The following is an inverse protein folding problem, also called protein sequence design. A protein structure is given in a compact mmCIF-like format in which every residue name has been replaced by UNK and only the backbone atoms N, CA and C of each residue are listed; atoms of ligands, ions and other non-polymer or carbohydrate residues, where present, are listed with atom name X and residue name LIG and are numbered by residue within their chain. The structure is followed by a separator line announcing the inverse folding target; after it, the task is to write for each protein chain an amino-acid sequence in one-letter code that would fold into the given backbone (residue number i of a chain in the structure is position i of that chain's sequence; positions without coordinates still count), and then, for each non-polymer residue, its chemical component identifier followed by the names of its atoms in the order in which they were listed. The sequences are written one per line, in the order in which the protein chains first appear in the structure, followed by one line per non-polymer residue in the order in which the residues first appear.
data_IF_991155216911
#
_entry.id   IF_991155216911
#
_cell.length_a   1.000
_cell.length_b   1.000
_cell.length_c   1.000
_cell.angle_alpha   90.00
_cell.angle_beta   90.00
_cell.angle_gamma   90.00
#
_symmetry.space_group_name_H-M   'P 1'
#
loop_
_entity.id
_entity.type
_entity.pdbx_description
1 polymer ?
#
# COMPACT_ATOMS: atom_id res chain seq x y z
N UNK A 1 -21.12 9.17 -2.44
CA UNK A 1 -21.35 7.76 -3.88
C UNK A 1 -20.57 6.66 -4.29
N UNK A 2 -19.58 7.12 -3.90
CA UNK A 2 -18.35 5.34 -4.38
C UNK A 2 -18.49 4.28 -3.38
N UNK A 3 -18.15 4.92 -2.29
CA UNK A 3 -18.47 3.78 -1.38
C UNK A 3 -20.05 2.66 -1.44
N UNK A 4 -21.23 3.69 -1.71
CA UNK A 4 -22.34 2.81 -1.39
C UNK A 4 -22.52 1.92 -2.62
N UNK A 5 -21.70 1.92 -3.77
CA UNK A 5 -21.66 0.93 -4.87
C UNK A 5 -20.83 -0.30 -4.35
N UNK A 6 -19.68 0.10 -3.77
CA UNK A 6 -18.98 -1.17 -3.21
C UNK A 6 -19.78 -2.01 -2.00
N UNK A 7 -20.37 -1.25 -1.09
CA UNK A 7 -21.34 -1.96 -0.04
C UNK A 7 -22.27 -2.76 -0.96
N UNK A 8 -22.91 -2.18 -1.34
CA UNK A 8 -24.29 -2.98 -2.54
C UNK A 8 -23.49 -4.06 -3.28
N UNK A 9 -22.49 -3.88 -4.23
CA UNK A 9 -22.05 -5.04 -5.17
C UNK A 9 -21.47 -5.86 -4.21
N UNK A 10 -20.67 -6.10 -3.13
CA UNK A 10 -19.49 -6.56 -2.11
C UNK A 10 -20.67 -6.88 -1.05
N UNK A 11 -21.58 -6.74 -1.36
CA UNK A 11 -22.65 -7.13 0.37
C UNK A 11 -21.70 -6.81 1.17
N UNK A 12 -21.49 -5.16 1.30
CA UNK A 12 -20.47 -5.61 3.04
C UNK A 12 -21.46 -5.16 4.04
N UNK A 13 -21.35 -5.85 5.30
CA UNK A 13 -21.63 -5.65 6.69
C UNK A 13 -21.63 -4.65 7.77
N UNK A 14 -19.93 -4.29 7.81
CA UNK A 14 -19.45 -3.51 8.49
C UNK A 14 -19.11 -2.62 7.56
N UNK A 15 -19.77 -1.46 7.55
CA UNK A 15 -19.54 0.38 6.31
C UNK A 15 -18.48 0.66 7.39
N UNK A 16 -18.21 0.70 8.69
CA UNK A 16 -17.33 1.41 10.24
C UNK A 16 -16.26 0.42 9.49
N UNK A 17 -15.77 -0.70 9.22
CA UNK A 17 -14.45 -1.00 9.03
C UNK A 17 -13.89 -0.81 7.35
N UNK A 18 -15.02 -0.74 6.27
CA UNK A 18 -14.60 -0.35 5.36
C UNK A 18 -14.15 1.00 5.27
N UNK A 19 -14.66 2.29 5.54
CA UNK A 19 -14.40 3.17 5.98
C UNK A 19 -13.11 3.56 6.78
N UNK A 20 -12.82 2.72 7.82
CA UNK A 20 -11.73 3.02 8.66
C UNK A 20 -10.38 2.19 7.80
N UNK A 21 -10.80 0.89 6.73
CA UNK A 21 -10.14 0.50 6.14
C UNK A 21 -9.56 1.51 4.80
N UNK A 22 -10.55 2.47 4.02
CA UNK A 22 -10.07 3.53 3.51
C UNK A 22 -8.86 4.64 4.05
N UNK A 23 -9.40 4.86 5.18
CA UNK A 23 -9.00 6.03 5.77
C UNK A 23 -7.30 5.77 6.22
N UNK A 24 -7.15 4.27 6.18
CA UNK A 24 -5.96 4.14 6.54
C UNK A 24 -5.09 4.17 5.21
N UNK A 25 -5.59 3.56 4.29
CA UNK A 25 -5.08 3.68 3.07
C UNK A 25 -4.56 4.69 2.10
N UNK A 26 -5.63 5.96 2.80
CA UNK A 26 -5.60 6.99 2.37
C UNK A 26 -4.17 7.76 3.19
N UNK A 27 -4.35 7.87 4.51
CA UNK A 27 -3.04 8.02 5.48
C UNK A 27 -1.76 7.86 5.00
N UNK A 28 -1.44 6.25 4.37
CA UNK A 28 -0.20 5.12 4.41
C UNK A 28 -0.10 5.15 3.07
N UNK A 29 -0.45 5.95 1.83
CA UNK A 29 -0.29 6.10 0.47
C UNK A 29 1.29 6.20 0.79
N UNK A 30 1.83 5.24 -0.08
CA UNK A 30 3.25 5.12 -0.49
C UNK A 30 4.04 4.10 0.66
N UNK A 31 3.39 4.33 1.62
CA UNK A 31 3.76 3.51 3.09
C UNK A 31 4.26 1.73 2.57
N UNK A 32 4.74 1.30 3.06
CA UNK A 32 4.54 -0.27 3.66
C UNK A 32 3.08 -0.66 4.32
N UNK A 33 2.50 -1.26 3.68
CA UNK A 33 1.55 -1.55 4.68
C UNK A 33 1.26 -2.92 5.00
N UNK A 34 0.34 -3.89 5.79
CA UNK A 34 0.64 -5.16 6.12
C UNK A 34 -1.40 -5.12 6.35
N UNK A 35 -2.07 -6.37 5.95
CA UNK A 35 -3.37 -5.67 6.93
C UNK A 35 -3.43 -6.51 7.92
N UNK A 36 -2.27 -7.35 8.63
CA UNK A 36 -2.09 -7.70 9.85
C UNK A 36 -2.01 -6.81 10.94
N UNK A 37 -1.36 -5.56 10.47
CA UNK A 37 -1.14 -4.37 11.08
C UNK A 37 -2.01 -3.52 10.98
N UNK A 38 -2.97 -3.51 9.94
CA UNK A 38 -4.11 -2.56 10.01
C UNK A 38 -4.76 -2.87 10.87
N UNK A 39 -5.44 -4.45 10.92
CA UNK A 39 -6.25 -4.73 11.63
C UNK A 39 -5.92 -4.68 13.18
N UNK A 40 -4.81 -4.67 13.47
CA UNK A 40 -3.99 -4.57 15.13
C UNK A 40 -4.72 -3.25 15.46
N UNK A 41 -4.60 -2.36 14.37
CA UNK A 41 -4.06 -0.98 14.58
C UNK A 41 -5.80 -0.69 15.03
N UNK A 42 -6.99 -1.11 14.16
CA UNK A 42 -8.20 -0.98 14.77
C UNK A 42 -8.44 -1.43 15.63
N UNK A 43 -8.27 -2.71 15.96
CA UNK A 43 -8.57 -3.46 17.41
C UNK A 43 -8.11 -2.58 18.47
N UNK A 44 -7.21 -2.08 18.10
CA UNK A 44 -6.57 -1.29 19.53
C UNK A 44 -7.22 -0.17 19.84
N UNK A 45 -7.63 0.43 18.85
CA UNK A 45 -9.42 1.20 19.09
C UNK A 45 -10.38 0.73 19.95
N UNK A 46 -10.81 -0.33 19.11
CA UNK A 46 -11.83 -0.77 19.55
C UNK A 46 -12.52 -1.71 20.59
N UNK A 47 -10.55 -1.97 21.53
CA UNK A 47 -11.06 -2.61 22.92
C UNK A 47 -11.36 -1.48 23.54
N UNK A 48 -11.25 -0.19 23.68
CA UNK A 48 -11.35 0.82 24.27
C UNK A 48 -13.07 0.74 24.13
N UNK A 49 -13.58 0.65 23.24
CA UNK A 49 -15.21 0.99 23.03
C UNK A 49 -15.78 -0.25 23.19
N UNK A 50 -15.18 -1.51 23.20
CA UNK A 50 -16.27 -2.63 23.80
C UNK A 50 -16.82 -3.04 22.25
N UNK A 51 -16.50 -2.90 21.12
CA UNK A 51 -16.75 -3.68 20.39
C UNK A 51 -16.15 -4.64 19.84
N UNK A 52 -16.80 -5.62 18.94
CA UNK A 52 -16.52 -6.63 18.27
C UNK A 52 -14.97 -6.52 17.38
N UNK A 53 -13.70 -7.05 17.58
CA UNK A 53 -12.76 -7.31 17.21
C UNK A 53 -12.72 -7.75 15.31
N UNK A 54 -11.51 -6.85 14.58
CA UNK A 54 -11.71 -7.33 13.17
C UNK A 54 -10.85 -8.45 12.71
N UNK A 55 -11.27 -9.43 12.27
CA UNK A 55 -10.47 -10.12 11.91
C UNK A 55 -9.12 -9.66 10.61
N UNK A 56 -7.84 -10.12 10.43
CA UNK A 56 -7.12 -10.04 9.42
C UNK A 56 -7.60 -10.36 7.87
N UNK A 57 -8.49 -11.44 7.75
CA UNK A 57 -9.29 -11.78 6.66
C UNK A 57 -10.25 -10.71 5.91
N UNK A 58 -10.94 -10.25 6.99
CA UNK A 58 -11.81 -8.93 6.90
C UNK A 58 -11.04 -7.60 6.40
N UNK A 59 -10.02 -7.09 7.21
CA UNK A 59 -8.94 -6.05 6.31
C UNK A 59 -8.31 -6.56 4.92
N UNK A 60 -8.11 -7.86 4.55
CA UNK A 60 -7.65 -7.95 3.45
C UNK A 60 -8.44 -7.94 2.45
N UNK A 61 -10.00 -8.64 2.93
CA UNK A 61 -11.01 -8.53 1.86
C UNK A 61 -11.63 -7.15 1.30
N UNK A 62 -11.48 -6.28 2.53
CA UNK A 62 -11.96 -4.56 2.07
C UNK A 62 -10.91 -4.00 1.40
N UNK A 63 -9.56 -4.69 1.69
CA UNK A 63 -8.55 -3.84 0.53
C UNK A 63 -8.78 -4.13 -0.99
N UNK A 64 -8.62 -5.25 -1.00
CA UNK A 64 -9.53 -6.17 -2.32
C UNK A 64 -10.50 -5.53 -2.81
N UNK A 65 -11.54 -5.53 -2.16
CA UNK A 65 -12.61 -4.64 -2.95
C UNK A 65 -12.30 -3.09 -3.14
N UNK A 66 -11.68 -2.44 -1.90
CA UNK A 66 -11.34 -1.09 -2.44
C UNK A 66 -10.04 -0.81 -3.94
N UNK A 67 -9.00 -2.12 -3.78
CA UNK A 67 -8.63 -2.33 -5.47
C UNK A 67 -9.25 -2.41 -6.12
N UNK A 68 -10.21 -3.52 -6.12
CA UNK A 68 -11.15 -3.76 -7.61
C UNK A 68 -12.34 -2.71 -8.12
N UNK A 69 -12.46 -1.81 -7.27
CA UNK A 69 -12.93 -0.45 -6.96
C UNK A 69 -13.01 1.28 -8.03
N UNK A 70 -11.27 0.61 -7.93
CA UNK A 70 -10.40 1.51 -8.57
C UNK A 70 -10.01 2.83 -7.83
N UNK A 71 -9.86 2.10 -6.67
CA UNK A 71 -9.20 3.63 -5.89
C UNK A 71 -8.05 3.39 -5.13
N UNK A 72 -7.67 1.90 -5.18
CA UNK A 72 -6.35 2.08 -4.87
C UNK A 72 -6.33 0.79 -5.78
N UNK A 73 -4.20 1.03 -6.10
CA UNK A 73 -3.59 -0.16 -6.81
C UNK A 73 -2.40 -1.21 -5.40
N UNK A 74 -2.57 -2.21 -5.38
CA UNK A 74 -1.57 -2.55 -4.79
C UNK A 74 -0.23 -3.11 -5.58
N UNK A 75 0.92 -2.08 -4.96
CA UNK A 75 2.48 -2.32 -5.45
C UNK A 75 2.98 -3.72 -4.90
N UNK A 76 3.10 -4.74 -5.55
CA UNK A 76 4.45 -5.69 -4.81
C UNK A 76 5.23 -5.41 -4.71
N UNK A 77 6.05 -6.43 -3.60
CA UNK A 77 7.28 -6.18 -3.31
C UNK A 77 8.07 -7.36 -4.16
N UNK A 78 9.32 -7.06 -4.92
CA UNK A 78 9.98 -7.60 -5.59
C UNK A 78 10.96 -8.27 -5.34
N UNK A 79 11.79 -8.96 -4.94
CA UNK A 79 13.31 -9.36 -4.82
C UNK A 79 14.23 -9.60 -5.96
N UNK A 80 14.22 -8.91 -6.28
CA UNK A 80 15.43 -8.43 -7.68
C UNK A 80 16.44 -9.92 -7.62
N UNK A 81 16.92 -10.21 -6.88
CA UNK A 81 18.23 -11.09 -6.51
C UNK A 81 17.72 -12.66 -6.68
N UNK A 82 16.57 -12.74 -5.44
CA UNK A 82 15.61 -13.97 -5.45
C UNK A 82 15.07 -14.07 -6.54
N UNK A 83 13.97 -13.34 -7.21
CA UNK A 83 13.71 -13.41 -8.40
C UNK A 83 11.97 -13.67 -7.83
N UNK A 84 11.90 -13.67 -6.88
CA UNK A 84 10.27 -13.57 -6.36
C UNK A 84 9.98 -12.26 -5.32
N UNK A 85 8.08 -12.37 -5.44
CA UNK A 85 7.04 -11.80 -4.61
C UNK A 85 7.46 -12.03 -3.12
N UNK A 86 7.16 -10.63 -2.23
CA UNK A 86 6.75 -10.97 -1.18
C UNK A 86 5.37 -11.37 -1.02
N UNK A 87 4.91 -11.93 -0.03
CA UNK A 87 3.44 -11.86 0.61
C UNK A 87 3.20 -10.30 1.12
N UNK A 88 3.77 -9.64 2.09
CA UNK A 88 3.91 -8.65 2.76
C UNK A 88 5.34 -7.96 3.43
N UNK A 89 5.04 -7.39 3.89
CA UNK A 89 3.80 -5.91 3.48
C UNK A 89 4.50 -5.47 2.16
N UNK A 90 3.20 -4.57 1.36
CA UNK A 90 3.25 -3.73 0.19
C UNK A 90 2.76 -2.91 0.04
N UNK A 91 3.25 -1.57 -0.96
CA UNK A 91 2.80 -0.65 -0.66
C UNK A 91 1.05 -0.46 -2.16
N UNK A 92 0.46 0.67 -0.95
CA UNK A 92 -0.73 1.04 -1.83
C UNK A 92 -0.85 2.52 -2.20
N UNK A 93 -0.91 2.31 -3.68
CA UNK A 93 -1.24 4.01 -3.87
C UNK A 93 -2.51 4.35 -5.02
N UNK A 94 -2.87 5.26 -4.23
CA UNK A 94 -4.23 5.55 -4.86
C UNK A 94 -4.39 6.09 -6.21
N UNK A 95 -5.23 5.74 -6.95
CA UNK A 95 -6.00 5.88 -8.40
C UNK A 95 -6.18 7.96 -8.64
N UNK A 96 -6.98 8.45 -7.68
CA UNK A 96 -6.86 9.92 -7.08
C UNK A 96 -6.72 10.24 -5.96
N UNK A 97 -5.60 11.03 -6.42
CA UNK A 97 -4.67 11.83 -5.19
C UNK A 97 -5.91 12.90 -4.99
N UNK A 98 -6.61 13.04 -5.52
CA UNK A 98 -7.47 14.60 -5.27
C UNK A 98 -8.76 14.01 -3.79
N UNK A 99 -9.44 12.58 -4.26
CA UNK A 99 -9.94 11.75 -3.53
C UNK A 99 -9.61 11.49 -2.25
N UNK A 100 -7.83 11.04 -2.43
CA UNK A 100 -7.23 10.55 -1.56
C UNK A 100 -7.35 11.76 -0.40
N UNK A 101 -7.10 12.77 -0.80
CA UNK A 101 -6.53 14.41 0.43
C UNK A 101 -8.19 15.27 0.47
N UNK A 102 -9.16 14.95 -0.16
CA UNK A 102 -10.36 14.96 0.47
C UNK A 102 -10.91 14.32 1.44
N UNK A 103 -10.70 12.84 1.08
CA UNK A 103 -10.98 11.97 2.54
C UNK A 103 -10.34 12.32 3.66
N UNK A 104 -9.07 12.71 3.60
CA UNK A 104 -8.23 12.95 5.14
C UNK A 104 -7.97 14.48 5.25
N UNK A 105 -9.17 15.20 4.61
CA UNK A 105 -9.42 16.64 4.74
C UNK A 105 -8.26 17.34 4.80
N UNK A 106 -7.37 17.11 3.74
CA UNK A 106 -5.96 17.69 3.28
C UNK A 106 -5.03 17.86 4.37
N UNK A 107 -4.97 17.24 4.86
CA UNK A 107 -4.62 16.57 6.14
C UNK A 107 -3.17 15.71 5.65
N UNK A 108 -1.91 15.57 6.09
CA UNK A 108 -0.80 14.62 6.13
C UNK A 108 -0.24 14.72 4.81
N UNK A 109 0.15 15.81 4.31
CA UNK A 109 0.62 16.03 2.94
C UNK A 109 2.08 15.65 2.84
N UNK A 110 2.54 14.36 3.32
CA UNK A 110 4.13 14.34 2.81
C UNK A 110 4.62 14.04 1.35
N UNK A 111 4.72 15.27 1.20
CA UNK A 111 4.98 15.10 -0.45
C UNK A 111 5.93 14.57 -1.36
N UNK A 112 6.70 13.83 -0.71
CA UNK A 112 7.99 12.45 -0.83
C UNK A 112 6.31 11.10 -1.13
N UNK A 113 5.46 10.85 -0.41
CA UNK A 113 4.49 9.74 -1.05
C UNK A 113 3.77 10.45 -1.74
N UNK A 114 3.11 11.73 -1.57
CA UNK A 114 2.72 12.32 -3.38
C UNK A 114 2.90 11.66 -4.69
N UNK A 115 4.36 12.79 -4.34
CA UNK A 115 5.23 12.33 -5.62
C UNK A 115 5.78 11.04 -6.07
N UNK A 116 5.55 9.81 -4.88
CA UNK A 116 5.78 8.52 -5.20
C UNK A 116 4.44 8.12 -5.84
N UNK A 117 3.29 8.68 -5.43
CA UNK A 117 2.21 8.17 -6.05
C UNK A 117 1.61 8.64 -7.77
N UNK A 118 2.26 9.69 -7.72
CA UNK A 118 1.97 10.55 -9.19
C UNK A 118 3.22 9.72 -9.54
N UNK A 119 4.26 9.85 -9.63
CA UNK A 119 5.05 8.81 -10.66
C UNK A 119 4.35 7.76 -10.33
N UNK A 120 4.11 6.27 -10.03
CA UNK A 120 3.51 5.53 -9.77
C UNK A 120 2.17 5.85 -10.83
N UNK A 121 1.19 6.19 -10.81
CA UNK A 121 0.04 6.47 -11.46
C UNK A 121 0.10 6.52 -12.45
N UNK A 122 1.91 8.25 -13.48
CA UNK A 122 2.10 8.13 -14.66
C UNK A 122 2.80 6.71 -15.15
N UNK A 123 3.41 6.04 -14.47
CA UNK A 123 4.03 5.22 -15.12
C UNK A 123 3.31 3.55 -15.69
N UNK A 124 2.12 3.35 -14.73
CA UNK A 124 0.65 2.81 -15.25
C UNK A 124 0.05 3.45 -16.47
N UNK A 125 0.09 4.24 -16.57
CA UNK A 125 -0.83 5.01 -17.66
C UNK A 125 -0.18 4.94 -18.98
N UNK A 126 1.52 4.68 -18.75
CA UNK A 126 2.06 4.27 -19.81
C UNK A 126 2.44 2.95 -20.10
N UNK A 127 1.62 2.27 -19.48
CA UNK A 127 1.58 0.64 -19.89
C UNK A 127 2.66 -0.15 -18.67
N UNK A 128 3.25 0.22 -18.19
CA UNK A 128 4.03 -0.23 -17.60
C UNK A 128 3.21 -0.86 -16.45
N UNK A 129 4.32 -2.18 -15.99
CA UNK A 129 4.06 -3.35 -14.80
C UNK A 129 4.83 -2.76 -13.61
N UNK A 130 4.76 -2.31 -12.62
CA UNK A 130 5.20 -1.56 -11.81
C UNK A 130 5.47 -2.32 -10.42
N UNK A 131 6.41 -2.42 -9.95
CA UNK A 131 6.77 -3.38 -8.58
C UNK A 131 8.07 -2.21 -7.77
N UNK A 132 7.72 -2.94 -6.79
CA UNK A 132 8.67 -2.28 -5.63
C UNK A 132 9.82 -2.59 -5.66
N UNK A 133 11.10 -2.75 -5.48
CA UNK A 133 12.67 -3.16 -5.82
C UNK A 133 12.77 -3.43 -4.38
N UNK A 134 13.49 -4.50 -3.82
CA UNK A 134 13.92 -5.02 -3.11
C UNK A 134 15.42 -5.75 -3.04
N UNK A 135 16.89 -4.88 -2.78
CA UNK A 135 17.96 -5.77 -2.37
C UNK A 135 18.79 -5.90 -1.40
N UNK A 136 19.34 -6.96 -1.29
CA UNK A 136 19.85 -7.28 -0.15
C UNK A 136 21.68 -6.61 -0.16
N UNK A 137 21.95 -6.01 0.51
CA UNK A 137 23.70 -5.63 0.55
C UNK A 137 23.75 -6.33 1.90
N UNK A 138 25.50 -6.53 2.01
CA UNK A 138 26.19 -6.92 2.91
C UNK A 138 27.06 -4.89 3.31
N UNK A 139 26.42 -5.46 4.57
CA UNK A 139 26.82 -3.78 4.97
C UNK A 139 27.67 -4.28 6.83
N UNK A 140 28.77 -3.42 6.66
CA UNK A 140 29.19 -3.85 8.28
C UNK A 140 28.40 -3.26 9.22
N UNK A 141 28.13 -3.80 10.27
CA UNK A 141 27.55 -3.75 11.82
C UNK A 141 28.28 -2.28 12.41
N UNK A 142 27.92 -2.05 13.46
CA UNK A 142 28.54 -1.06 14.36
C UNK A 142 29.68 -1.71 15.26
N UNK A 143 29.25 -3.07 15.38
CA UNK A 143 30.24 -4.09 15.85
C UNK A 143 31.29 -5.40 15.12
N UNK A 144 31.66 -4.70 14.01
CA UNK A 144 32.02 -5.36 12.56
C UNK A 144 31.98 -6.44 11.85
N UNK A 145 30.59 -6.91 12.22
CA UNK A 145 29.78 -8.09 11.42
C UNK A 145 29.67 -7.75 10.59
N UNK A 146 29.55 -8.79 9.40
CA UNK A 146 28.57 -8.82 8.60
C UNK A 146 27.12 -8.67 8.47
N UNK A 147 26.21 -8.22 8.54
CA UNK A 147 24.84 -8.13 8.64
C UNK A 147 23.76 -7.62 6.98
N UNK A 148 23.07 -8.51 6.62
CA UNK A 148 22.17 -8.33 5.16
C UNK A 148 21.58 -7.14 5.86
N UNK A 149 21.27 -6.00 4.95
CA UNK A 149 20.41 -5.12 5.20
C UNK A 149 19.67 -4.75 3.81
N UNK A 150 17.95 -4.95 3.80
CA UNK A 150 17.27 -4.55 2.91
C UNK A 150 17.60 -3.04 2.45
N UNK A 151 17.85 -2.86 1.10
CA UNK A 151 17.25 -1.56 0.30
C UNK A 151 16.20 -1.68 -0.72
N UNK A 152 15.59 -0.31 -0.65
CA UNK A 152 14.51 -0.05 -1.27
C UNK A 152 14.97 0.39 -2.60
N UNK A 153 13.83 0.03 -3.85
CA UNK A 153 14.07 0.76 -5.20
C UNK A 153 13.03 0.94 -5.46
N UNK A 154 12.82 2.28 -5.40
CA UNK A 154 11.02 2.80 -5.45
C UNK A 154 10.40 1.89 -6.45
N UNK A 155 10.51 2.02 -7.41
CA UNK A 155 9.90 1.29 -8.99
C UNK A 155 11.21 0.57 -9.64
N UNK A 156 10.51 -0.74 -10.11
CA UNK A 156 10.56 -1.44 -11.10
C UNK A 156 9.44 -1.47 -12.03
N UNK A 157 10.32 -0.59 -13.27
CA UNK A 157 8.98 -0.60 -14.45
C UNK A 157 9.10 -1.37 -15.65
N UNK A 158 8.11 -2.31 -15.86
CA UNK A 158 8.27 -3.12 -16.92
C UNK A 158 7.43 -2.45 -18.12
N UNK A 159 8.07 -2.59 -19.42
CA UNK A 159 7.34 -2.03 -20.82
C UNK A 159 8.30 -2.61 -21.55
N UNK A 160 7.23 -3.64 -22.95
CA UNK A 160 7.77 -4.31 -23.40
C UNK A 160 9.44 -4.87 -23.50
N UNK A 161 9.33 -5.86 -22.58
CA UNK A 161 10.00 -6.60 -22.11
C UNK A 161 11.37 -5.74 -21.59
N UNK A 162 11.27 -4.55 -21.11
CA UNK A 162 12.17 -4.12 -21.00
C UNK A 162 12.35 -3.42 -19.35
N UNK A 163 12.83 -3.87 -18.82
CA UNK A 163 13.20 -3.49 -16.94
C UNK A 163 13.50 -1.58 -16.79
N UNK A 164 13.24 -0.89 -16.43
CA UNK A 164 13.66 0.33 -15.50
C UNK A 164 13.27 0.46 -14.12
N UNK A 165 14.60 0.74 -13.49
CA UNK A 165 14.94 1.01 -12.24
C UNK A 165 14.92 2.56 -12.03
N UNK A 166 14.13 3.13 -10.93
CA UNK A 166 13.50 4.21 -11.07
C UNK A 166 13.56 4.58 -9.06
N UNK A 167 14.75 5.48 -8.72
CA UNK A 167 14.56 6.04 -7.55
C UNK A 167 14.52 7.40 -7.70
N UNK A 168 13.34 8.18 -6.61
CA UNK A 168 12.81 9.10 -6.35
C UNK A 168 13.69 9.22 -4.83
N UNK A 169 14.33 10.77 -4.94
CA UNK A 169 15.28 11.52 -3.86
C UNK A 169 14.55 12.74 -3.53
#
# INVERSE_FOLDING_TARGET
VYLKDIVERKKIKRLDILEATLDLLCSSVGSLTNPNNVAKAMNSKQKLSGEDLVSNNTVTSYMDHLADAYLFEECKRYDVKGKNYFDYPNKYYCEDIGLRNARIGFRQQELTHIMENIIYNDLRIRGCEVDIGVVYATEKSKAGNNVQVAREIDFIANHGGKKTYIQYL
#
